data_IF_553891118693
#
_entry.id   IF_553891118693
#
_cell.length_a   1.000
_cell.length_b   1.000
_cell.length_c   1.000
_cell.angle_alpha   90.00
_cell.angle_beta   90.00
_cell.angle_gamma   90.00
#
_symmetry.space_group_name_H-M   'P 1'
#
loop_
_entity.id
_entity.type
_entity.pdbx_description
1 polymer ?
#
# COMPACT_ATOMS: atom_id res chain seq x y z
N UNK A 1 -9.05 -26.15 11.72
CA UNK A 1 -7.63 -25.85 12.46
C UNK A 1 -7.21 -25.39 11.59
N UNK A 2 -6.82 -23.74 12.11
CA UNK A 2 -6.48 -22.29 11.70
C UNK A 2 -5.19 -22.44 11.69
N UNK A 3 -5.31 -21.99 10.26
CA UNK A 3 -3.21 -21.49 9.73
C UNK A 3 -3.46 -20.42 10.20
N UNK A 4 -3.00 -19.41 11.44
CA UNK A 4 -2.39 -18.49 11.56
C UNK A 4 -0.98 -18.58 11.18
N UNK A 5 -0.12 -17.32 11.41
CA UNK A 5 0.89 -16.95 10.60
C UNK A 5 2.36 -17.80 11.17
N UNK A 6 2.58 -18.50 10.06
CA UNK A 6 4.23 -18.65 10.34
C UNK A 6 4.83 -18.11 8.51
N UNK A 7 5.72 -17.19 8.26
CA UNK A 7 7.14 -16.95 8.87
C UNK A 7 7.14 -15.90 8.81
N UNK A 8 7.66 -14.88 10.24
CA UNK A 8 8.77 -14.26 10.22
C UNK A 8 10.22 -14.83 10.12
N UNK A 9 11.05 -14.26 9.76
CA UNK A 9 12.65 -14.42 10.14
C UNK A 9 13.87 -15.34 9.50
N UNK A 10 13.46 -15.72 8.41
CA UNK A 10 14.28 -16.40 7.78
C UNK A 10 15.33 -15.75 6.58
N UNK A 11 15.57 -14.51 6.37
CA UNK A 11 15.93 -13.87 5.45
C UNK A 11 17.80 -13.45 5.94
N UNK A 12 18.05 -13.87 6.88
CA UNK A 12 19.64 -13.23 7.44
C UNK A 12 20.65 -14.50 7.31
N UNK A 13 20.30 -15.21 6.47
CA UNK A 13 21.15 -16.57 6.54
C UNK A 13 21.81 -16.82 5.27
N UNK A 14 21.26 -16.73 4.29
CA UNK A 14 21.38 -16.79 2.48
C UNK A 14 22.32 -15.71 1.76
N UNK A 15 22.61 -14.72 2.65
CA UNK A 15 23.48 -13.36 1.88
C UNK A 15 24.55 -13.18 2.57
N UNK A 16 25.54 -14.18 3.23
CA UNK A 16 26.74 -14.63 3.81
C UNK A 16 27.48 -16.30 3.02
N UNK A 17 26.95 -16.90 2.35
CA UNK A 17 27.34 -17.81 1.16
C UNK A 17 27.26 -17.89 0.09
N UNK A 18 28.84 -17.37 -0.70
CA UNK A 18 28.96 -17.31 -1.82
C UNK A 18 28.99 -16.25 -2.38
N UNK A 19 30.17 -15.53 -2.32
CA UNK A 19 30.73 -15.15 -3.90
C UNK A 19 30.70 -15.89 -5.04
N UNK A 20 30.61 -15.78 -6.17
CA UNK A 20 30.77 -16.16 -7.30
C UNK A 20 30.27 -14.92 -8.57
N UNK A 21 31.45 -14.42 -9.04
CA UNK A 21 31.12 -13.73 -10.65
C UNK A 21 30.08 -14.04 -11.14
N UNK A 22 29.26 -12.68 -12.11
CA UNK A 22 28.70 -13.05 -13.17
C UNK A 22 28.56 -11.41 -13.81
N UNK A 23 29.54 -11.26 -14.75
CA UNK A 23 29.71 -10.67 -15.57
C UNK A 23 28.03 -11.11 -17.02
N UNK A 24 27.02 -10.14 -16.84
CA UNK A 24 26.17 -9.60 -18.47
C UNK A 24 26.15 -8.67 -17.96
N UNK A 25 26.02 -7.03 -18.50
CA UNK A 25 24.91 -6.43 -18.48
C UNK A 25 23.41 -6.49 -19.18
N UNK A 26 22.46 -7.25 -18.14
CA UNK A 26 20.99 -7.15 -19.35
C UNK A 26 21.10 -5.85 -19.82
N UNK A 27 21.10 -6.16 -21.44
CA UNK A 27 20.22 -4.74 -22.23
C UNK A 27 18.78 -4.27 -21.86
N UNK A 28 19.09 -3.47 -21.70
CA UNK A 28 18.20 -2.29 -21.09
C UNK A 28 16.53 -2.28 -21.67
N UNK A 29 15.79 -3.69 -22.62
CA UNK A 29 14.72 -3.87 -22.94
C UNK A 29 14.36 -5.36 -22.50
N UNK A 30 14.37 -5.31 -21.17
CA UNK A 30 13.29 -6.94 -20.93
C UNK A 30 12.24 -5.78 -20.21
N UNK A 31 11.63 -5.82 -20.76
CA UNK A 31 10.15 -5.01 -20.38
C UNK A 31 9.44 -5.49 -19.12
N UNK A 32 9.89 -4.51 -18.13
CA UNK A 32 9.13 -4.51 -16.92
C UNK A 32 7.71 -5.17 -17.01
N UNK A 33 7.32 -6.02 -16.11
CA UNK A 33 5.46 -6.21 -16.31
C UNK A 33 5.11 -4.55 -16.13
N UNK A 34 3.96 -4.44 -16.72
CA UNK A 34 3.47 -3.10 -16.87
C UNK A 34 3.43 -2.67 -15.22
N UNK A 35 2.77 -3.54 -14.30
CA UNK A 35 2.26 -3.07 -12.88
C UNK A 35 3.66 -2.86 -12.31
N UNK A 36 4.96 -3.01 -12.50
CA UNK A 36 6.27 -2.95 -12.04
C UNK A 36 6.97 -1.53 -12.68
N UNK A 37 6.26 -1.48 -13.86
CA UNK A 37 6.95 -0.48 -14.68
C UNK A 37 5.67 0.98 -14.41
N UNK A 38 4.67 0.90 -14.14
CA UNK A 38 3.63 1.76 -13.41
C UNK A 38 4.11 2.09 -11.94
N UNK A 39 4.32 1.30 -11.21
CA UNK A 39 4.94 1.51 -9.73
C UNK A 39 5.98 2.26 -9.67
N UNK A 40 6.91 2.07 -10.74
CA UNK A 40 8.40 2.57 -10.90
C UNK A 40 8.01 4.00 -11.35
N UNK A 41 7.13 4.55 -12.34
CA UNK A 41 6.95 6.14 -12.69
C UNK A 41 6.43 6.80 -11.78
N UNK A 42 5.00 5.89 -10.79
CA UNK A 42 4.94 6.53 -9.99
C UNK A 42 5.50 6.91 -8.77
N UNK A 43 7.15 6.14 -8.53
CA UNK A 43 8.34 6.49 -7.57
C UNK A 43 8.66 7.97 -7.83
N UNK A 44 8.86 7.72 -9.53
CA UNK A 44 9.56 8.86 -9.78
C UNK A 44 8.93 10.19 -9.77
N UNK A 45 7.53 9.90 -9.82
CA UNK A 45 6.46 11.31 -9.72
C UNK A 45 6.31 11.39 -8.30
N UNK A 46 6.69 10.77 -7.37
CA UNK A 46 6.42 10.78 -5.63
C UNK A 46 5.01 10.39 -5.03
N UNK A 47 4.77 9.67 -5.97
CA UNK A 47 3.29 8.75 -5.76
C UNK A 47 3.75 7.60 -5.06
N UNK A 48 3.98 7.62 -3.77
CA UNK A 48 4.47 6.71 -2.88
C UNK A 48 3.37 5.16 -3.06
N UNK A 49 2.46 6.37 -2.48
CA UNK A 49 1.23 5.31 -2.12
C UNK A 49 0.71 4.67 -3.31
N UNK A 50 0.42 4.98 -4.80
CA UNK A 50 0.17 4.37 -5.51
C UNK A 50 1.33 3.18 -5.68
N UNK A 51 2.70 3.71 -6.35
CA UNK A 51 3.35 3.06 -5.88
C UNK A 51 3.27 1.67 -5.20
N UNK A 52 3.04 1.76 -3.61
CA UNK A 52 2.74 0.46 -2.88
C UNK A 52 1.46 -0.39 -3.55
N UNK A 53 0.54 0.44 -3.70
CA UNK A 53 -1.11 -0.49 -4.30
C UNK A 53 -0.55 -0.83 -5.28
N UNK A 54 0.33 -0.85 -6.36
CA UNK A 54 0.62 -1.09 -7.64
C UNK A 54 1.87 -2.45 -6.97
N UNK A 55 2.35 -2.71 -6.48
CA UNK A 55 3.37 -3.50 -6.22
C UNK A 55 2.66 -4.62 -5.02
N UNK A 56 1.64 -4.13 -4.34
CA UNK A 56 0.51 -4.88 -3.76
C UNK A 56 -0.37 -5.70 -4.69
N UNK A 57 -1.00 -5.43 -5.74
CA UNK A 57 -1.25 -5.69 -6.52
C UNK A 57 -0.74 -6.84 -8.17
N UNK A 58 0.51 -6.38 -7.83
CA UNK A 58 1.67 -7.56 -8.27
C UNK A 58 1.66 -8.84 -7.59
N UNK A 59 1.96 -8.58 -6.14
CA UNK A 59 2.35 -9.41 -5.43
C UNK A 59 1.20 -10.76 -5.19
N UNK A 60 -0.15 -9.94 -5.65
CA UNK A 60 -1.24 -11.07 -5.46
C UNK A 60 -1.00 -11.88 -6.25
N UNK A 61 -0.57 -11.87 -7.65
CA UNK A 61 -0.61 -12.65 -8.85
C UNK A 61 0.49 -13.17 -9.37
N UNK A 62 2.13 -12.70 -8.87
CA UNK A 62 3.02 -13.13 -9.31
C UNK A 62 4.14 -13.08 -8.32
N UNK A 63 4.90 -13.73 -8.12
CA UNK A 63 6.28 -13.99 -7.04
C UNK A 63 7.12 -13.25 -7.56
N UNK A 64 7.28 -12.25 -6.26
CA UNK A 64 8.27 -11.81 -6.09
C UNK A 64 9.83 -12.53 -6.24
N UNK A 65 10.79 -12.24 -7.48
CA UNK A 65 12.66 -12.69 -7.40
C UNK A 65 13.59 -11.37 -7.43
N UNK A 66 14.86 -12.06 -6.75
CA UNK A 66 15.73 -11.19 -6.38
C UNK A 66 16.09 -10.45 -8.18
N UNK A 67 15.45 -11.41 -9.44
CA UNK A 67 16.37 -10.74 -10.44
C UNK A 67 15.23 -9.21 -10.62
N UNK A 68 14.26 -9.49 -10.09
CA UNK A 68 13.19 -8.20 -10.06
C UNK A 68 13.28 -6.96 -9.89
N UNK A 69 13.83 -7.25 -8.57
CA UNK A 69 14.46 -6.34 -7.45
C UNK A 69 15.48 -5.07 -8.37
N UNK A 70 16.18 -6.00 -9.42
CA UNK A 70 17.40 -5.41 -10.12
C UNK A 70 17.14 -4.72 -11.60
N UNK A 71 16.06 -5.33 -11.96
CA UNK A 71 15.05 -4.73 -13.05
C UNK A 71 14.42 -3.36 -12.99
N UNK A 72 13.72 -3.07 -11.26
CA UNK A 72 13.14 -2.26 -10.92
C UNK A 72 14.13 -0.94 -10.75
N UNK A 73 15.38 -1.65 -10.02
CA UNK A 73 15.87 -0.32 -9.70
C UNK A 73 17.43 0.23 -10.82
N UNK A 74 17.53 -0.61 -12.03
CA UNK A 74 17.81 -0.49 -13.90
C UNK A 74 17.06 0.53 -14.42
N UNK A 75 15.51 -0.16 -14.33
CA UNK A 75 14.49 0.96 -14.89
C UNK A 75 14.71 2.62 -13.88
N UNK A 76 14.70 2.75 -12.87
CA UNK A 76 14.39 3.65 -12.10
C UNK A 76 15.79 4.62 -12.54
N UNK A 77 16.98 3.73 -12.38
CA UNK A 77 18.17 4.93 -12.49
C UNK A 77 18.64 5.12 -14.13
N UNK A 78 18.42 3.88 -15.03
CA UNK A 78 17.95 4.75 -16.21
C UNK A 78 17.06 5.93 -16.67
N UNK A 79 16.07 6.00 -16.23
CA UNK A 79 15.76 7.40 -15.63
C UNK A 79 16.07 8.94 -14.82
N UNK A 80 17.37 8.56 -14.86
CA UNK A 80 18.58 9.64 -14.08
C UNK A 80 18.13 9.25 -12.44
N UNK A 81 17.17 8.82 -11.97
CA UNK A 81 17.10 8.68 -10.15
C UNK A 81 17.63 7.60 -9.91
N UNK A 82 18.87 8.66 -9.63
CA UNK A 82 20.15 7.25 -8.70
C UNK A 82 19.44 6.90 -7.45
N UNK A 83 18.64 5.68 -6.91
CA UNK A 83 18.36 4.89 -6.04
C UNK A 83 19.00 3.58 -6.02
N UNK A 84 19.48 3.38 -4.85
CA UNK A 84 19.57 1.81 -4.22
C UNK A 84 18.81 1.67 -3.85
N UNK A 85 18.98 0.18 -3.38
CA UNK A 85 17.76 -0.66 -2.74
C UNK A 85 17.90 0.13 -1.41
N UNK A 86 18.56 0.72 -0.51
CA UNK A 86 18.00 0.61 0.79
C UNK A 86 17.82 2.15 0.90
N UNK A 87 18.07 2.86 0.31
CA UNK A 87 17.65 4.18 -0.05
C UNK A 87 16.16 4.47 -0.62
N UNK A 88 15.81 3.16 -1.67
CA UNK A 88 14.76 3.33 -2.01
C UNK A 88 13.49 3.07 -0.62
N UNK A 89 13.94 1.92 0.03
CA UNK A 89 13.24 1.39 1.36
C UNK A 89 13.01 2.47 2.14
N UNK A 90 14.07 3.11 2.39
CA UNK A 90 13.82 4.35 3.37
C UNK A 90 13.29 5.78 3.32
N UNK A 91 13.22 6.39 1.87
CA UNK A 91 11.95 7.31 1.09
C UNK A 91 11.02 6.35 1.10
N UNK A 92 10.73 5.30 1.21
CA UNK A 92 9.26 4.64 0.61
C UNK A 92 8.75 4.88 2.39
N UNK A 93 8.92 4.12 3.41
CA UNK A 93 9.04 4.66 5.03
C UNK A 93 8.67 5.76 5.06
N UNK A 94 9.32 6.16 5.09
CA UNK A 94 9.80 8.04 5.25
C UNK A 94 8.17 9.03 4.62
N UNK A 95 7.70 8.34 3.48
CA UNK A 95 6.51 8.98 3.14
C UNK A 95 5.33 8.39 3.45
N UNK A 96 5.26 6.89 3.71
CA UNK A 96 3.84 6.52 4.62
C UNK A 96 4.01 7.35 5.92
N UNK A 97 5.25 7.21 6.79
CA UNK A 97 5.23 7.54 8.54
C UNK A 97 4.40 8.97 8.06
N UNK A 98 4.73 10.12 6.86
CA UNK A 98 4.30 10.92 6.31
C UNK A 98 2.97 11.34 7.05
N UNK A 99 2.21 10.41 6.52
CA UNK A 99 0.52 10.05 6.33
C UNK A 99 0.29 10.57 8.00
N UNK A 100 0.70 9.57 9.09
CA UNK A 100 0.49 9.87 10.31
C UNK A 100 0.68 11.56 10.75
N UNK A 101 1.69 12.61 10.10
CA UNK A 101 1.79 13.68 10.70
C UNK A 101 0.80 14.72 9.78
N UNK A 102 0.37 14.20 8.45
CA UNK A 102 0.09 14.75 7.47
C UNK A 102 -1.47 14.52 6.87
N UNK A 103 -2.30 14.15 7.77
CA UNK A 103 -3.17 13.32 7.01
C UNK A 103 -4.53 13.44 5.84
N UNK A 104 -4.14 15.34 5.74
CA UNK A 104 -4.85 15.68 4.50
C UNK A 104 -4.21 15.15 3.42
N UNK A 105 -2.97 15.06 3.42
CA UNK A 105 -2.47 14.40 2.33
C UNK A 105 -2.61 13.06 2.14
N UNK A 106 -2.83 12.30 2.27
CA UNK A 106 -3.33 10.49 2.71
C UNK A 106 -4.75 10.96 2.44
N UNK A 107 -5.56 11.77 2.61
CA UNK A 107 -7.00 11.64 2.18
C UNK A 107 -6.74 12.33 0.24
N UNK A 108 -5.66 13.20 -0.05
CA UNK A 108 -5.72 13.46 -1.22
C UNK A 108 -4.97 12.42 -2.25
N UNK A 109 -4.12 12.18 -1.95
CA UNK A 109 -3.58 10.92 -2.32
C UNK A 109 -4.76 9.39 -2.78
N UNK A 110 -5.55 8.92 -1.52
CA UNK A 110 -6.02 8.00 -1.55
C UNK A 110 -7.76 8.94 -2.96
N UNK A 111 -7.43 10.23 -2.80
CA UNK A 111 -8.71 10.40 -4.01
C UNK A 111 -7.66 10.65 -5.54
N UNK A 112 -7.04 10.65 -5.07
CA UNK A 112 -6.04 10.48 -6.79
C UNK A 112 -5.85 9.23 -7.35
N UNK A 113 -6.34 7.80 -6.39
CA UNK A 113 -5.68 6.90 -7.07
C UNK A 113 -7.12 6.41 -7.86
N UNK A 114 -6.76 5.12 -8.55
CA UNK A 114 -7.51 4.81 -9.17
C UNK A 114 -8.39 3.90 -9.07
N UNK A 115 -9.03 3.12 -9.72
CA UNK A 115 -10.40 2.84 -8.75
C UNK A 115 -9.90 1.18 -8.37
N UNK A 116 -8.96 0.23 -8.99
CA UNK A 116 -8.12 -0.92 -8.30
C UNK A 116 -7.04 -0.49 -7.59
N UNK A 117 -6.29 0.95 -7.44
CA UNK A 117 -5.91 1.03 -6.42
C UNK A 117 -6.59 1.19 -5.28
N UNK A 118 -7.55 2.03 -5.36
CA UNK A 118 -8.29 2.11 -4.18
C UNK A 118 -8.81 1.24 -3.45
N UNK A 119 -9.59 -0.07 -4.85
CA UNK A 119 -10.46 -0.87 -4.00
C UNK A 119 -8.63 -1.59 -3.10
N UNK A 120 -7.52 -1.55 -3.51
CA UNK A 120 -6.62 -2.70 -3.11
C UNK A 120 -5.71 -2.09 -1.52
N UNK A 121 -6.32 -0.32 -1.72
CA UNK A 121 -5.59 0.66 -0.06
C UNK A 121 -6.87 0.42 0.70
N UNK A 122 -8.50 -0.42 0.19
CA UNK A 122 -9.31 -0.33 1.36
C UNK A 122 -9.45 -2.00 1.45
N UNK A 123 -8.68 -2.77 0.86
CA UNK A 123 -8.41 -4.05 1.35
C UNK A 123 -7.53 -4.74 2.22
N UNK A 124 -6.37 -3.64 1.90
CA UNK A 124 -5.07 -2.95 2.88
C UNK A 124 -5.30 -2.92 4.43
N UNK A 125 -6.24 -2.16 4.07
CA UNK A 125 -7.03 -1.64 5.86
C UNK A 125 -8.00 -2.72 6.55
N UNK A 126 -8.81 -3.18 5.38
CA UNK A 126 -9.12 -4.67 6.26
C UNK A 126 -8.38 -5.82 6.66
N UNK A 127 -7.60 -6.04 5.82
CA UNK A 127 -6.73 -7.44 5.94
C UNK A 127 -5.93 -7.18 7.18
N UNK A 128 -5.90 -7.98 8.29
CA UNK A 128 -5.03 -7.88 9.23
C UNK A 128 -3.38 -8.52 9.16
N UNK A 129 -3.33 -9.19 7.49
CA UNK A 129 -2.27 -10.15 7.44
C UNK A 129 -1.00 -9.49 6.63
N UNK A 130 -1.43 -8.01 6.66
CA UNK A 130 0.12 -7.35 6.02
C UNK A 130 0.96 -6.89 6.81
N UNK A 131 1.68 -7.62 7.29
CA UNK A 131 2.72 -7.66 8.91
C UNK A 131 3.49 -6.70 7.78
N UNK A 132 4.05 -7.44 7.29
CA UNK A 132 5.50 -6.81 6.05
C UNK A 132 5.12 -7.34 4.66
N UNK A 133 6.21 -6.86 3.88
CA UNK A 133 6.34 -6.56 2.36
C UNK A 133 7.65 -7.18 2.30
N UNK A 134 7.35 -8.38 1.83
CA UNK A 134 9.08 -8.60 1.83
C UNK A 134 9.70 -9.25 0.33
N UNK A 135 10.77 -8.62 -0.06
CA UNK A 135 10.88 -8.66 -1.24
C UNK A 135 12.26 -8.95 -1.48
N UNK A 136 12.81 -10.51 -0.75
CA UNK A 136 13.99 -10.76 -0.51
C UNK A 136 15.06 -9.81 0.41
N UNK A 137 15.49 -8.81 -0.59
CA UNK A 137 16.79 -7.84 0.27
C UNK A 137 16.02 -6.50 0.75
N UNK A 138 14.76 -6.48 0.80
CA UNK A 138 13.91 -5.50 1.31
C UNK A 138 12.68 -6.01 2.07
N UNK A 139 12.90 -5.44 3.31
CA UNK A 139 11.54 -5.68 4.28
C UNK A 139 10.78 -4.04 4.80
N UNK A 140 9.22 -3.87 4.36
CA UNK A 140 8.68 -2.60 4.63
C UNK A 140 7.91 -3.23 5.43
N UNK A 141 7.84 -2.49 7.01
CA UNK A 141 6.74 -3.03 8.13
C UNK A 141 5.89 -2.06 8.28
N UNK A 142 4.83 -2.57 6.88
CA UNK A 142 3.46 -2.02 6.82
C UNK A 142 2.69 -2.05 8.23
N UNK A 143 2.58 -3.61 8.52
CA UNK A 143 2.34 -3.55 9.98
C UNK A 143 1.98 -2.60 10.94
N UNK A 144 3.29 -2.29 11.44
CA UNK A 144 3.33 -1.07 12.85
C UNK A 144 2.63 0.04 12.10
N UNK A 145 3.62 0.53 10.86
CA UNK A 145 2.75 1.90 9.84
C UNK A 145 1.15 2.07 10.02
N UNK A 146 0.77 0.93 9.64
CA UNK A 146 -0.73 1.10 9.46
C UNK A 146 -1.44 0.81 10.58
N UNK A 147 -1.28 0.34 11.99
CA UNK A 147 -1.59 0.08 13.01
C UNK A 147 -1.84 1.20 13.96
N UNK A 148 -0.37 2.04 13.89
CA UNK A 148 -0.12 3.89 14.21
C UNK A 148 -0.61 4.53 13.37
N UNK A 149 -1.13 4.38 12.44
CA UNK A 149 -1.65 5.13 11.38
C UNK A 149 -3.31 4.94 11.82
N UNK A 150 -3.93 3.91 12.07
CA UNK A 150 -5.32 3.59 12.52
C UNK A 150 -5.48 4.13 14.03
N UNK A 151 -4.20 4.94 14.66
CA UNK A 151 -4.64 5.16 16.14
C UNK A 151 -4.57 6.54 15.80
N UNK A 152 -4.54 7.21 14.61
CA UNK A 152 -4.91 8.54 14.28
C UNK A 152 -5.66 9.27 14.30
N UNK A 153 -6.07 9.98 15.03
CA UNK A 153 -7.74 10.85 14.67
C UNK A 153 -7.88 11.54 13.79
N UNK A 154 -6.65 12.22 12.97
CA UNK A 154 -6.48 12.59 12.07
C UNK A 154 -6.31 11.41 10.60
N UNK A 155 -5.69 10.50 10.65
CA UNK A 155 -5.72 9.31 9.87
C UNK A 155 -7.54 9.07 9.59
N UNK A 156 -7.82 8.52 10.68
CA UNK A 156 -9.47 8.08 10.64
C UNK A 156 -10.30 8.79 10.69
N UNK A 157 -10.50 10.30 10.76
CA UNK A 157 -11.03 11.24 9.43
C UNK A 157 -11.02 11.15 8.58
N UNK A 158 -9.38 11.63 7.54
CA UNK A 158 -9.11 10.96 6.06
C UNK A 158 -9.61 10.06 5.42
N UNK A 159 -9.87 8.46 6.33
CA UNK A 159 -10.25 7.44 5.74
C UNK A 159 -11.87 6.99 5.95
N UNK A 160 -12.04 8.19 7.04
CA UNK A 160 -13.73 8.24 6.80
C UNK A 160 -14.44 8.79 5.75
N UNK A 161 -14.18 9.84 5.91
CA UNK A 161 -14.09 10.80 4.31
C UNK A 161 -14.09 10.23 3.40
N UNK A 162 -13.00 9.47 2.83
CA UNK A 162 -12.48 8.97 1.72
C UNK A 162 -13.52 7.57 1.27
N UNK A 163 -14.09 7.11 2.34
CA UNK A 163 -14.58 5.78 2.45
C UNK A 163 -16.13 6.40 1.73
N UNK A 164 -16.48 7.48 2.53
CA UNK A 164 -17.85 7.84 2.16
C UNK A 164 -17.78 8.55 0.84
N UNK A 165 -17.05 8.90 0.11
CA UNK A 165 -16.79 9.72 -0.79
C UNK A 165 -16.36 8.92 -2.09
N UNK A 166 -15.77 7.56 -2.16
CA UNK A 166 -15.48 6.41 -2.72
C UNK A 166 -16.11 5.31 -2.83
N UNK A 167 -16.21 4.65 -1.64
CA UNK A 167 -16.63 3.46 -1.52
C UNK A 167 -17.91 2.66 -1.78
N UNK A 168 -18.86 3.55 -2.09
CA UNK A 168 -20.09 2.83 -3.21
C UNK A 168 -20.00 2.88 -4.25
N UNK A 169 -18.82 3.65 -4.81
CA UNK A 169 -18.59 3.73 -6.26
C UNK A 169 -17.55 2.52 -6.42
N UNK A 170 -16.78 1.76 -5.71
CA UNK A 170 -15.61 1.52 -5.87
C UNK A 170 -16.04 -0.40 -5.71
N UNK A 171 -16.14 -0.12 -4.32
CA UNK A 171 -16.57 -1.54 -3.88
C UNK A 171 -18.20 -1.56 -3.67
N UNK A 172 -17.97 -3.14 -3.56
CA UNK A 172 -20.03 -3.37 -2.88
C UNK A 172 -19.79 -3.24 -1.45
N UNK A 173 -21.62 -2.89 -1.29
CA UNK A 173 -22.23 -2.45 -0.12
C UNK A 173 -21.86 -3.32 1.18
N UNK A 174 -21.91 -3.97 0.90
CA UNK A 174 -20.84 -5.01 1.99
C UNK A 174 -19.34 -4.35 2.58
N UNK A 175 -19.28 -4.76 1.75
CA UNK A 175 -17.14 -4.33 1.47
C UNK A 175 -17.13 -3.29 2.25
N UNK A 176 -17.89 -2.01 2.16
CA UNK A 176 -18.07 -0.22 2.48
C UNK A 176 -18.22 -0.78 4.02
N UNK A 177 -19.48 -1.55 4.38
CA UNK A 177 -19.94 -1.34 5.36
C UNK A 177 -18.56 -2.11 6.23
N UNK A 178 -18.57 -2.53 5.99
CA UNK A 178 -17.06 -3.35 6.77
C UNK A 178 -15.94 -1.69 7.09
N UNK A 179 -15.63 -1.51 5.74
CA UNK A 179 -14.89 -0.37 5.93
C UNK A 179 -14.94 0.39 7.49
N UNK A 180 -16.39 0.89 6.72
CA UNK A 180 -16.87 1.94 7.66
C UNK A 180 -16.77 1.74 9.37
N UNK A 181 -16.96 0.21 8.97
CA UNK A 181 -17.27 -0.30 10.70
C UNK A 181 -15.92 -0.38 11.21
N UNK A 182 -14.47 -0.12 10.67
CA UNK A 182 -13.80 -0.64 11.30
C UNK A 182 -12.72 0.98 11.31
N UNK A 183 -13.21 1.97 10.84
CA UNK A 183 -12.85 2.85 10.39
C UNK A 183 -13.57 3.70 11.73
N UNK A 184 -14.77 3.78 11.71
CA UNK A 184 -15.48 4.10 13.30
C UNK A 184 -14.98 3.91 14.59
N UNK A 185 -14.83 1.86 14.82
CA UNK A 185 -14.16 1.70 15.61
C UNK A 185 -12.83 2.26 16.06
N UNK A 186 -12.06 2.79 15.07
CA UNK A 186 -10.80 3.30 15.57
C UNK A 186 -10.95 4.90 16.30
N UNK A 187 -11.94 5.38 15.88
CA UNK A 187 -12.33 6.84 15.77
C UNK A 187 -13.28 6.76 17.26
N UNK A 188 -12.78 8.48 17.86
CA UNK A 188 -13.13 8.94 18.49
C UNK A 188 -14.86 9.63 18.54
N UNK A 189 -15.75 9.57 19.13
CA UNK A 189 -17.29 9.50 18.73
C UNK A 189 -17.86 11.23 18.20
N UNK A 190 -16.57 11.75 18.29
CA UNK A 190 -16.97 12.97 17.45
C UNK A 190 -17.27 12.89 15.95
N UNK A 191 -17.20 12.12 15.28
CA UNK A 191 -17.56 11.64 14.06
C UNK A 191 -18.88 11.17 13.62
N UNK A 192 -19.91 11.28 14.57
CA UNK A 192 -21.29 11.12 14.60
C UNK A 192 -22.09 12.56 14.56
N UNK A 193 -21.01 13.50 14.14
CA UNK A 193 -21.74 15.06 14.21
C UNK A 193 -22.94 14.65 12.62
N UNK A 194 -23.73 15.97 13.18
CA UNK A 194 -25.13 15.98 12.26
C UNK A 194 -25.16 16.19 10.46
N UNK A 195 -23.89 16.50 10.41
CA UNK A 195 -23.22 17.18 8.83
C UNK A 195 -22.75 16.14 8.30
N UNK A 196 -22.06 15.03 9.07
CA UNK A 196 -22.10 13.93 8.73
C UNK A 196 -22.90 12.39 8.41
N UNK A 197 -23.72 12.40 9.15
CA UNK A 197 -24.97 11.87 8.44
C UNK A 197 -26.23 12.47 7.41
N UNK A 198 -25.88 13.58 6.76
CA UNK A 198 -26.20 13.88 5.49
C UNK A 198 -25.25 13.52 4.24
N UNK A 199 -24.25 13.02 4.91
CA UNK A 199 -23.14 12.56 3.72
C UNK A 199 -23.16 11.32 3.39
N UNK A 200 -24.14 10.47 4.50
CA UNK A 200 -24.15 9.16 4.11
C UNK A 200 -24.97 9.00 2.63
N UNK A 201 -24.23 7.96 2.05
CA UNK A 201 -25.60 7.67 0.68
C UNK A 201 -26.95 7.17 1.35
N UNK A 202 -27.83 7.81 0.65
CA UNK A 202 -29.48 7.90 1.14
C UNK A 202 -29.88 6.86 -0.09
N UNK A 203 -29.04 6.00 -0.90
CA UNK A 203 -29.26 5.07 -1.40
C UNK A 203 -28.73 4.11 -1.28
N UNK A 204 -28.87 3.77 0.02
CA UNK A 204 -28.47 2.16 0.01
C UNK A 204 -29.41 1.46 0.47
N UNK A 205 -29.64 0.05 -0.68
CA UNK A 205 -30.77 -1.14 -0.42
C UNK A 205 -30.94 -1.21 1.11
N UNK A 206 -32.33 -1.58 1.70
CA UNK A 206 -32.39 -1.67 2.72
C UNK A 206 -31.81 -3.20 3.33
N UNK A 207 -31.51 -4.01 2.28
CA UNK A 207 -30.71 -5.53 2.55
C UNK A 207 -29.21 -5.11 2.57
N UNK A 208 -28.95 -4.05 2.87
CA UNK A 208 -27.48 -3.71 3.23
C UNK A 208 -26.73 -3.91 4.12
N UNK A 209 -28.14 -4.47 5.56
CA UNK A 209 -27.36 -4.54 6.96
C UNK A 209 -28.22 -5.71 7.66
#
# INVERSE_FOLDING_TARGET
MSQGPRTCSLLLVLLLSHGGAYQREPSPRQDLHPLLQKMAEEIIEGSYLNALLDLTLFERSHVWTADLSHRVLAYLNSKNVAFTIPSLQAVMEAHLEQYLYQPQKLLEDLRATDNQQFHTAMKCLLEDKWGHLDLEDVVINLGDIRDEALQSPGVNRSLFLITLERCFQVLNALECVEVLGRVLRGSSGSFLQPDITERLPQDLHEDAF
#
